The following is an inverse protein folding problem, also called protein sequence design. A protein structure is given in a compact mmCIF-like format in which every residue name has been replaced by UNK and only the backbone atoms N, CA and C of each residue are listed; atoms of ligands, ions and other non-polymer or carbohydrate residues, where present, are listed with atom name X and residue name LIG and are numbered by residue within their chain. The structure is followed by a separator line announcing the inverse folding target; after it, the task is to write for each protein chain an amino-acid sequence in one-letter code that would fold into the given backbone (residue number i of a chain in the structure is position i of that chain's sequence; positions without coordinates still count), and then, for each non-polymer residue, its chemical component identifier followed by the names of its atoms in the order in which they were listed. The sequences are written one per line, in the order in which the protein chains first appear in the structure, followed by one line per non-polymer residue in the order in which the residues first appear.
data_IF_445841797253
#
_entry.id   IF_445841797253
#
_cell.length_a   1.000
_cell.length_b   1.000
_cell.length_c   1.000
_cell.angle_alpha   90.00
_cell.angle_beta   90.00
_cell.angle_gamma   90.00
#
_symmetry.space_group_name_H-M   'P 1'
#
loop_
_entity.id
_entity.type
_entity.pdbx_description
1 polymer ?
#
# COMPACT_ATOMS: atom_id res chain seq x y z
N UNK A 1 18.66 2.90 10.71
CA UNK A 1 17.02 2.67 10.83
C UNK A 1 16.99 1.49 12.09
N UNK A 2 16.31 1.66 12.74
CA UNK A 2 16.28 0.27 13.96
C UNK A 2 15.15 -0.34 13.29
N UNK A 3 14.92 -1.55 13.72
CA UNK A 3 13.67 -2.53 12.89
C UNK A 3 12.95 -3.18 14.46
N UNK A 4 11.73 -3.75 14.84
CA UNK A 4 11.11 -4.30 14.97
C UNK A 4 10.09 -5.06 15.17
N UNK A 5 9.74 -5.96 15.98
CA UNK A 5 8.48 -6.84 15.41
C UNK A 5 7.42 -6.81 15.49
N UNK A 6 6.83 -6.88 14.43
CA UNK A 6 5.28 -6.65 13.80
C UNK A 6 4.35 -7.28 15.18
N UNK A 7 4.27 -6.91 16.15
CA UNK A 7 3.50 -8.14 17.11
C UNK A 7 4.59 -9.74 17.16
N UNK A 8 3.38 -10.55 17.41
CA UNK A 8 3.71 -11.97 17.43
C UNK A 8 4.10 -12.66 15.79
N UNK A 9 4.25 -11.76 15.02
CA UNK A 9 3.94 -12.24 12.99
C UNK A 9 5.20 -12.55 13.32
N UNK A 10 6.53 -12.44 13.47
CA UNK A 10 7.67 -12.67 13.16
C UNK A 10 8.10 -11.92 11.86
N UNK A 11 7.73 -10.94 11.48
CA UNK A 11 7.89 -10.17 10.82
C UNK A 11 8.51 -8.58 11.38
N UNK A 12 10.11 -8.63 10.79
CA UNK A 12 10.97 -7.68 11.17
C UNK A 12 10.27 -5.84 10.42
N UNK A 13 9.87 -5.19 11.15
CA UNK A 13 9.46 -3.49 10.29
C UNK A 13 10.24 -2.63 10.87
N UNK A 14 10.29 -1.57 10.09
CA UNK A 14 11.32 -0.21 10.43
C UNK A 14 10.61 0.67 11.51
N UNK A 15 11.24 0.82 12.64
CA UNK A 15 10.25 1.66 13.49
C UNK A 15 9.54 3.36 12.79
N UNK A 16 9.89 3.22 11.43
CA UNK A 16 9.01 4.62 11.08
C UNK A 16 8.15 3.66 9.94
N UNK A 17 7.13 3.90 9.42
CA UNK A 17 6.90 3.35 8.15
C UNK A 17 5.88 4.81 7.27
N UNK A 18 5.87 4.35 5.74
CA UNK A 18 5.39 4.94 4.92
C UNK A 18 3.93 5.58 4.19
N UNK A 19 3.53 6.15 5.25
CA UNK A 19 2.35 6.37 5.08
C UNK A 19 1.96 7.24 3.31
N UNK A 20 0.78 6.46 2.79
CA UNK A 20 0.46 7.20 1.29
C UNK A 20 -0.76 7.91 1.08
N UNK A 21 -1.77 7.84 1.94
CA UNK A 21 -2.40 8.92 1.45
C UNK A 21 -2.70 10.10 0.29
N UNK A 22 -1.41 10.75 0.10
CA UNK A 22 -1.53 11.60 -0.48
C UNK A 22 -0.85 11.41 -2.01
N UNK A 23 -0.82 10.07 -2.29
CA UNK A 23 -0.24 9.36 -3.56
C UNK A 23 -1.27 8.94 -4.44
N UNK A 24 -2.80 8.98 -3.89
CA UNK A 24 -3.95 8.97 -4.72
C UNK A 24 -4.39 10.32 -5.33
N UNK A 25 -3.85 11.31 -5.23
CA UNK A 25 -4.15 12.86 -5.78
C UNK A 25 -3.25 13.81 -5.62
N UNK A 26 -2.78 13.81 -4.35
CA UNK A 26 -1.96 15.27 -4.08
C UNK A 26 -0.50 15.39 -4.70
N UNK A 27 0.38 14.32 -5.45
CA UNK A 27 1.61 14.09 -5.72
C UNK A 27 1.12 13.56 -7.07
N UNK A 28 2.18 13.47 -8.18
CA UNK A 28 2.05 12.74 -8.75
C UNK A 28 2.85 11.42 -9.08
N UNK A 29 3.06 10.77 -10.19
CA UNK A 29 3.74 9.55 -10.06
C UNK A 29 4.93 9.45 -10.02
N UNK A 30 5.53 10.33 -10.30
CA UNK A 30 7.05 10.91 -10.08
C UNK A 30 7.53 10.86 -8.82
N UNK A 31 7.12 11.76 -8.74
CA UNK A 31 7.18 12.23 -6.96
C UNK A 31 6.83 11.37 -5.91
N UNK A 32 5.93 10.32 -6.67
CA UNK A 32 5.69 8.90 -5.18
C UNK A 32 6.51 8.04 -5.31
N UNK A 33 7.54 8.10 -6.76
CA UNK A 33 8.09 7.33 -7.28
C UNK A 33 9.76 7.53 -6.13
N UNK A 34 9.96 9.05 -6.52
CA UNK A 34 10.82 9.56 -5.57
C UNK A 34 10.61 9.30 -4.30
N UNK A 35 9.83 9.62 -3.27
CA UNK A 35 9.30 9.32 -2.15
C UNK A 35 9.18 8.06 -1.89
N UNK A 36 9.23 7.01 -2.18
CA UNK A 36 9.22 5.72 -1.66
C UNK A 36 10.59 5.17 -2.15
N UNK A 37 11.39 5.26 -3.15
CA UNK A 37 12.82 4.83 -3.30
C UNK A 37 13.60 5.86 -2.08
N UNK A 38 13.05 6.95 -1.75
CA UNK A 38 13.82 7.47 -1.08
C UNK A 38 13.70 6.73 0.28
N UNK A 39 12.92 6.33 0.65
CA UNK A 39 12.37 6.05 2.03
C UNK A 39 12.84 4.49 2.22
N UNK A 40 13.30 3.85 1.37
CA UNK A 40 13.72 2.30 1.21
C UNK A 40 15.74 2.52 1.41
N UNK A 41 15.97 4.11 0.75
CA UNK A 41 17.05 4.42 0.72
C UNK A 41 17.50 4.43 2.32
N UNK A 42 16.61 5.27 3.22
CA UNK A 42 16.75 5.11 4.26
C UNK A 42 16.01 3.88 5.49
N UNK A 43 16.16 2.93 4.77
CA UNK A 43 15.44 1.81 5.67
C UNK A 43 14.55 1.30 5.86
N UNK A 44 13.57 2.34 5.24
CA UNK A 44 12.53 2.02 5.71
C UNK A 44 11.72 0.99 4.53
N UNK A 45 11.51 -0.08 5.25
CA UNK A 45 10.59 -1.47 4.89
C UNK A 45 9.23 -1.79 5.02
N UNK A 46 8.32 -1.18 5.24
CA UNK A 46 7.08 -1.02 6.02
C UNK A 46 6.26 0.28 5.27
N UNK A 47 5.27 0.15 4.10
CA UNK A 47 4.34 1.15 3.34
C UNK A 47 3.31 0.79 3.80
N UNK A 48 1.75 1.92 4.52
CA UNK A 48 0.99 1.91 4.16
C UNK A 48 -0.11 2.29 3.82
N UNK A 49 -0.92 2.00 2.65
CA UNK A 49 -2.12 2.46 1.76
C UNK A 49 -3.20 2.17 1.83
N UNK A 50 -4.19 2.12 1.17
CA UNK A 50 -5.25 1.60 1.22
C UNK A 50 -5.69 1.32 -0.53
N UNK A 51 -6.70 0.69 -0.53
CA UNK A 51 -7.74 0.35 -1.80
C UNK A 51 -7.89 1.52 -2.42
N UNK A 52 -8.81 2.76 -1.42
CA UNK A 52 -9.36 3.63 -1.65
C UNK A 52 -8.99 4.99 -2.07
N UNK A 53 -7.12 4.90 -1.70
CA UNK A 53 -6.62 6.04 -1.77
C UNK A 53 -6.31 6.34 -2.96
N UNK A 54 -7.05 7.24 -4.08
CA UNK A 54 -7.28 7.55 -5.46
C UNK A 54 -7.65 6.53 -6.48
N UNK A 55 -8.56 5.80 -5.21
CA UNK A 55 -9.42 4.38 -5.74
C UNK A 55 -8.69 3.58 -7.27
N UNK A 56 -7.32 3.62 -6.12
CA UNK A 56 -6.50 2.57 -6.41
C UNK A 56 -5.04 2.79 -6.87
N UNK A 57 -4.97 3.96 -7.06
CA UNK A 57 -3.82 5.31 -7.77
C UNK A 57 -2.60 5.30 -6.77
N UNK A 58 -3.12 5.01 -5.41
CA UNK A 58 -1.88 5.37 -4.50
C UNK A 58 -1.24 3.71 -4.49
N UNK A 59 -1.94 2.69 -5.02
CA UNK A 59 -1.35 1.35 -4.76
C UNK A 59 -0.90 1.56 -5.58
N UNK A 60 -0.94 1.67 -7.68
CA UNK A 60 -0.59 1.47 -8.77
C UNK A 60 0.92 2.59 -8.89
N UNK A 61 1.08 3.32 -8.28
CA UNK A 61 2.22 4.42 -8.04
C UNK A 61 2.98 3.20 -6.88
N UNK A 62 2.87 2.53 -5.97
CA UNK A 62 3.70 1.66 -5.24
C UNK A 62 4.11 1.05 -5.64
N UNK A 63 2.94 0.32 -6.97
CA UNK A 63 3.65 -0.80 -7.04
C UNK A 63 4.68 -0.20 -8.03
N UNK A 64 4.45 0.60 -9.41
CA UNK A 64 5.68 1.13 -10.24
C UNK A 64 6.78 1.45 -9.20
N UNK A 65 6.68 2.24 -8.44
CA UNK A 65 7.98 2.32 -7.17
C UNK A 65 8.57 1.46 -7.21
N UNK A 66 8.06 -0.14 -6.66
CA UNK A 66 8.55 -1.22 -6.15
C UNK A 66 8.91 -1.87 -7.40
N UNK A 67 9.43 -1.78 -8.57
CA UNK A 67 9.29 -2.56 -9.86
C UNK A 67 10.96 -3.37 -9.31
N UNK A 68 10.90 -4.69 -9.13
CA UNK A 68 12.20 -5.13 -8.99
C UNK A 68 12.76 -5.11 -7.58
N UNK A 69 11.84 -4.42 -6.89
CA UNK A 69 12.24 -3.97 -5.11
C UNK A 69 11.48 -4.64 -4.07
N UNK A 70 10.04 -5.31 -4.71
CA UNK A 70 8.87 -6.14 -4.04
C UNK A 70 8.98 -6.90 -2.57
N UNK A 71 10.14 -7.70 -2.96
CA UNK A 71 10.12 -8.87 -1.88
C UNK A 71 10.74 -7.99 -0.76
N UNK A 72 11.30 -7.17 -0.63
CA UNK A 72 12.08 -6.10 0.58
C UNK A 72 11.25 -5.33 1.06
N UNK A 73 9.83 -4.79 0.45
CA UNK A 73 8.93 -4.10 1.06
C UNK A 73 7.97 -4.86 1.76
N UNK A 74 7.43 -4.51 2.89
CA UNK A 74 6.21 -5.10 3.78
C UNK A 74 5.33 -3.97 2.64
N UNK A 75 4.18 -4.20 2.44
CA UNK A 75 3.14 -3.56 2.35
C UNK A 75 1.63 -3.78 3.06
N UNK A 76 1.13 -2.63 3.89
CA UNK A 76 0.28 -2.93 4.66
C UNK A 76 -1.02 -2.41 3.78
N UNK A 77 -2.14 -3.00 3.23
CA UNK A 77 -3.28 -2.23 2.62
C UNK A 77 -4.70 -2.17 2.75
N UNK A 78 -5.44 -1.69 2.87
CA UNK A 78 -6.85 -2.01 3.22
C UNK A 78 -7.66 -2.15 2.56
N UNK A 79 -9.22 -2.81 2.48
CA UNK A 79 -10.15 -2.89 2.33
C UNK A 79 -11.46 -2.25 3.02
N UNK A 80 -12.52 -1.68 2.61
CA UNK A 80 -14.07 -1.08 3.02
C UNK A 80 -14.58 -0.09 2.59
N UNK A 81 -14.18 0.82 1.91
CA UNK A 81 -14.30 1.85 1.41
C UNK A 81 -15.05 1.14 0.24
N UNK A 82 -16.25 2.62 -0.55
CA UNK A 82 -16.85 2.08 -1.61
C UNK A 82 -15.79 1.96 -3.17
N UNK A 83 -15.59 1.16 -3.50
CA UNK A 83 -14.55 0.88 -4.65
C UNK A 83 -15.76 0.82 -6.08
N UNK A 84 -16.65 0.98 -5.77
CA UNK A 84 -17.91 1.08 -7.16
C UNK A 84 -19.07 1.54 -6.80
N UNK A 85 -20.56 1.98 -7.21
CA UNK A 85 -21.29 1.85 -7.12
C UNK A 85 -22.46 0.79 -6.79
N UNK A 86 -21.98 -0.66 -7.05
CA UNK A 86 -23.01 -1.51 -6.33
C UNK A 86 -23.36 -1.84 -4.80
N UNK A 87 -24.57 -2.55 -4.70
CA UNK A 87 -24.30 -3.04 -3.58
C UNK A 87 -23.54 -3.92 -2.63
N UNK A 88 -22.39 -4.62 -3.60
CA UNK A 88 -21.53 -5.26 -2.47
C UNK A 88 -20.35 -4.51 -3.10
N UNK A 89 -20.28 -3.56 -3.38
CA UNK A 89 -18.99 -2.54 -3.42
C UNK A 89 -18.17 -2.13 -2.67
N UNK A 90 -18.89 -2.31 -1.45
CA UNK A 90 -17.99 -1.68 -0.24
C UNK A 90 -18.45 -2.54 1.27
N UNK A 91 -17.81 -1.86 2.18
CA UNK A 91 -17.69 -2.81 3.59
C UNK A 91 -16.45 -3.97 3.33
N UNK A 92 -17.27 -4.92 4.75
CA UNK A 92 -16.19 -6.01 5.01
C UNK A 92 -16.79 -7.32 4.82
N UNK A 93 -17.28 -7.43 3.77
CA UNK A 93 -18.37 -9.14 3.33
C UNK A 93 -17.02 -9.65 2.80
N UNK A 94 -17.11 -10.86 2.42
CA UNK A 94 -15.81 -11.89 2.09
C UNK A 94 -15.87 -11.95 1.02
N UNK A 95 -16.71 -11.45 0.13
CA UNK A 95 -16.76 -11.06 -1.72
C UNK A 95 -16.63 -9.71 -1.91
N UNK A 96 -16.86 -8.91 -1.26
CA UNK A 96 -15.97 -7.56 -1.18
C UNK A 96 -14.44 -7.66 -0.56
N UNK A 97 -14.06 -8.25 0.20
CA UNK A 97 -12.54 -8.66 1.07
C UNK A 97 -12.05 -9.52 -0.17
N UNK A 98 -12.58 -10.50 -0.74
CA UNK A 98 -12.25 -10.87 -2.12
C UNK A 98 -11.52 -9.98 -3.33
N UNK A 99 -12.87 -9.78 -3.48
CA UNK A 99 -12.29 -9.17 -5.49
C UNK A 99 -11.26 -8.08 -5.19
N UNK A 100 -11.38 -7.43 -4.03
CA UNK A 100 -10.70 -5.89 -3.42
C UNK A 100 -8.94 -6.42 -3.88
N UNK A 101 -8.90 -7.58 -2.78
CA UNK A 101 -7.26 -8.23 -2.11
C UNK A 101 -6.98 -8.63 -3.64
N UNK A 102 -7.84 -9.19 -4.39
CA UNK A 102 -7.05 -9.65 -5.66
C UNK A 102 -6.88 -8.35 -6.85
N UNK A 103 -7.74 -7.47 -6.85
CA UNK A 103 -7.16 -5.90 -7.46
C UNK A 103 -6.50 -5.23 -6.77
N UNK A 104 -5.78 -5.38 -5.00
CA UNK A 104 -4.66 -4.75 -4.55
C UNK A 104 -3.33 -5.79 -5.36
N UNK A 105 -3.62 -7.06 -5.25
CA UNK A 105 -2.52 -7.46 -5.69
C UNK A 105 -2.19 -7.34 -7.12
N UNK A 106 -3.24 -7.24 -7.85
CA UNK A 106 -2.41 -6.46 -9.55
C UNK A 106 -1.93 -5.23 -9.74
N UNK A 107 -1.86 -4.31 -8.63
CA UNK A 107 -1.52 -3.11 -8.61
C UNK A 107 -0.34 -2.79 -8.01
N UNK A 108 -0.23 -3.65 -6.64
CA UNK A 108 1.19 -3.71 -6.25
C UNK A 108 2.26 -5.09 -6.58
#
# INVERSE_FOLDING_TARGET
MEYRKLGSSGLQVSVVGLGTNNFGGRIDEAQSVTVVRQALDEGINFIDTANIYGRGVSEERIGVALKGLREDVLIATKVSGAMGDGPNSKGNSRHHIMEQVDASLRRL
#
